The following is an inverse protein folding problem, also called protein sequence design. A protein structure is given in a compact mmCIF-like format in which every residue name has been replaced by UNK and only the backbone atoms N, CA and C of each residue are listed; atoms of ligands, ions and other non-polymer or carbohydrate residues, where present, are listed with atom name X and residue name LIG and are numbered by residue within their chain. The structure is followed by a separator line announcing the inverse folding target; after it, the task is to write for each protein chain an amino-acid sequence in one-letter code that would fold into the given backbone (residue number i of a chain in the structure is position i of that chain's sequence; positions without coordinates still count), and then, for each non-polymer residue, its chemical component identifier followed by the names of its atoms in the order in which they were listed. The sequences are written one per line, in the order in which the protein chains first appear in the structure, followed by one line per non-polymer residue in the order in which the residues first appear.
data_IF_290374415285
#
_entry.id   IF_290374415285
#
_cell.length_a   1.000
_cell.length_b   1.000
_cell.length_c   1.000
_cell.angle_alpha   90.00
_cell.angle_beta   90.00
_cell.angle_gamma   90.00
#
_symmetry.space_group_name_H-M   'P 1'
#
loop_
_entity.id
_entity.type
_entity.pdbx_description
1 polymer ?
#
# COMPACT_ATOMS: atom_id res chain seq x y z
N UNK A 1 40.82 -19.58 24.83
CA UNK A 1 39.98 -18.72 24.97
C UNK A 1 40.03 -17.51 24.10
N UNK A 2 41.14 -16.96 23.11
CA UNK A 2 41.40 -16.62 21.71
C UNK A 2 40.02 -17.04 20.76
N UNK A 3 39.73 -18.47 20.37
CA UNK A 3 39.21 -18.65 19.57
C UNK A 3 37.44 -17.98 19.75
N UNK A 4 36.97 -18.65 20.75
CA UNK A 4 35.42 -18.36 21.38
C UNK A 4 35.38 -16.87 21.05
N UNK A 5 36.13 -15.68 21.51
CA UNK A 5 35.93 -14.57 21.31
C UNK A 5 35.73 -13.85 19.63
N UNK A 6 36.54 -14.40 18.94
CA UNK A 6 36.69 -14.75 16.97
C UNK A 6 35.21 -14.92 16.43
N UNK A 7 35.16 -16.53 17.21
CA UNK A 7 33.14 -16.76 16.26
C UNK A 7 31.91 -16.26 17.22
N UNK A 8 32.32 -15.10 18.38
CA UNK A 8 31.47 -14.37 18.75
C UNK A 8 31.74 -12.86 18.25
N UNK A 9 32.61 -12.53 17.53
CA UNK A 9 32.58 -11.30 16.90
C UNK A 9 32.16 -11.93 15.31
N UNK A 10 33.16 -12.81 14.99
CA UNK A 10 32.05 -13.33 13.62
C UNK A 10 30.63 -13.43 13.81
N UNK A 11 30.23 -13.89 14.28
CA UNK A 11 28.42 -14.34 14.29
C UNK A 11 27.81 -13.12 14.96
N UNK A 12 28.37 -12.07 15.11
CA UNK A 12 28.14 -10.68 15.92
C UNK A 12 27.96 -10.06 14.40
N UNK A 13 28.97 -10.03 13.37
CA UNK A 13 29.37 -9.49 12.19
C UNK A 13 27.95 -9.55 11.35
N UNK A 14 28.18 -11.14 11.00
CA UNK A 14 26.92 -11.63 10.48
C UNK A 14 26.02 -11.17 11.11
N UNK A 15 25.49 -11.26 11.88
CA UNK A 15 23.72 -10.87 12.25
C UNK A 15 23.40 -9.11 12.03
N UNK A 16 24.64 -8.59 12.06
CA UNK A 16 24.21 -6.83 11.37
C UNK A 16 24.35 -6.71 9.45
N UNK A 17 25.18 -7.63 8.97
CA UNK A 17 25.16 -8.07 7.41
C UNK A 17 23.46 -8.83 6.69
N UNK A 18 23.10 -9.32 7.66
CA UNK A 18 21.95 -10.09 6.90
C UNK A 18 20.64 -9.27 7.81
N UNK A 19 20.74 -8.06 8.59
CA UNK A 19 19.68 -7.52 8.78
C UNK A 19 19.25 -6.43 7.74
N UNK A 20 17.77 -6.96 7.53
CA UNK A 20 16.61 -5.79 6.88
C UNK A 20 16.90 -4.75 7.62
N UNK A 21 17.41 -3.71 6.50
CA UNK A 21 17.49 -2.20 6.49
C UNK A 21 16.35 -1.39 7.36
N UNK A 22 15.62 -1.37 8.12
CA UNK A 22 14.28 -0.72 8.91
C UNK A 22 14.22 0.46 8.44
N UNK A 23 15.47 1.27 8.06
CA UNK A 23 15.90 3.20 8.02
C UNK A 23 15.62 3.34 6.34
N UNK A 24 15.07 2.68 5.24
CA UNK A 24 14.77 2.65 4.21
C UNK A 24 13.29 3.02 3.88
N UNK A 25 13.46 4.54 3.36
CA UNK A 25 11.84 4.82 2.61
C UNK A 25 11.12 3.79 1.94
N UNK A 26 9.79 3.66 2.61
CA UNK A 26 9.29 2.80 1.38
C UNK A 26 8.92 3.85 -0.12
N UNK A 27 9.38 3.03 -0.87
CA UNK A 27 9.34 4.28 -2.37
C UNK A 27 7.80 3.43 -2.59
N UNK A 28 6.74 4.22 -3.10
CA UNK A 28 5.85 4.10 -4.11
C UNK A 28 6.47 3.66 -4.93
N UNK A 29 5.51 3.11 -5.98
CA UNK A 29 5.21 2.79 -7.41
C UNK A 29 4.98 4.10 -7.89
N UNK A 30 5.41 4.90 -8.91
CA UNK A 30 5.06 5.26 -9.45
C UNK A 30 3.17 5.42 -10.13
N UNK A 31 2.36 5.29 -9.85
CA UNK A 31 1.20 4.97 -10.35
C UNK A 31 0.83 6.74 -11.06
N UNK A 32 1.06 7.41 -11.38
CA UNK A 32 1.07 8.27 -12.64
C UNK A 32 0.79 7.54 -13.61
N UNK A 33 0.10 8.33 -14.71
CA UNK A 33 0.15 7.81 -16.20
C UNK A 33 1.07 8.53 -17.09
N UNK A 34 2.00 8.49 -18.22
CA UNK A 34 3.31 9.08 -18.41
C UNK A 34 2.21 9.61 -20.16
N UNK A 35 1.26 8.74 -19.76
CA UNK A 35 0.46 9.07 -21.36
C UNK A 35 -0.97 10.06 -21.51
N UNK A 36 -0.52 10.88 -22.49
CA UNK A 36 -1.71 11.88 -22.57
C UNK A 36 -2.87 11.53 -22.14
N UNK A 37 -3.40 12.27 -20.89
CA UNK A 37 -5.31 12.35 -20.80
C UNK A 37 -5.79 12.76 -21.61
N UNK A 38 -6.58 11.53 -22.06
CA UNK A 38 -7.58 11.45 -23.37
C UNK A 38 -8.82 12.38 -22.52
N UNK A 39 -8.99 13.45 -23.40
CA UNK A 39 -10.17 14.34 -22.73
C UNK A 39 -11.40 13.51 -22.86
N UNK A 40 -12.22 13.22 -21.58
CA UNK A 40 -13.06 12.31 -21.73
C UNK A 40 -14.59 12.79 -20.63
N UNK A 41 -15.70 12.54 -20.27
CA UNK A 41 -16.75 12.61 -19.46
C UNK A 41 -16.32 11.71 -18.31
N UNK A 42 -15.61 11.83 -16.68
CA UNK A 42 -15.85 10.89 -16.03
C UNK A 42 -16.60 10.14 -15.69
N UNK A 43 -16.29 8.84 -15.88
CA UNK A 43 -17.95 8.11 -15.31
C UNK A 43 -17.79 8.03 -13.70
N UNK A 44 -19.38 7.93 -13.05
CA UNK A 44 -19.17 7.67 -11.90
C UNK A 44 -19.73 6.46 -11.59
N UNK A 45 -18.52 5.82 -10.84
CA UNK A 45 -18.61 4.50 -10.55
C UNK A 45 -19.14 3.81 -8.99
N UNK A 46 -19.31 4.83 -8.26
CA UNK A 46 -20.01 4.78 -7.43
C UNK A 46 -21.36 5.45 -7.03
N UNK A 47 -22.39 4.99 -6.09
CA UNK A 47 -23.75 5.50 -5.88
C UNK A 47 -23.78 6.19 -4.50
N UNK A 48 -23.03 6.02 -3.74
CA UNK A 48 -22.83 5.96 -2.34
C UNK A 48 -23.53 7.18 -1.83
N UNK A 49 -24.29 7.46 -0.83
CA UNK A 49 -24.49 8.61 -0.37
C UNK A 49 -23.76 9.50 0.40
N UNK A 50 -22.65 8.81 1.13
CA UNK A 50 -22.01 9.20 2.02
C UNK A 50 -20.46 9.18 1.38
N UNK A 51 -19.12 9.44 2.21
CA UNK A 51 -17.84 9.48 1.34
C UNK A 51 -17.54 8.59 1.09
N UNK A 52 -16.68 8.19 -0.53
CA UNK A 52 -15.74 7.50 -0.93
C UNK A 52 -14.45 8.02 -0.85
N UNK A 53 -12.93 7.20 -0.45
CA UNK A 53 -12.05 7.71 -0.43
C UNK A 53 -10.76 7.10 -0.66
N UNK A 54 -9.83 7.32 -0.76
CA UNK A 54 -8.21 6.49 -0.94
C UNK A 54 -8.38 5.47 -1.51
N UNK A 55 -9.09 5.49 -3.36
CA UNK A 55 -9.54 4.44 -4.24
C UNK A 55 -7.82 4.35 -4.95
N UNK A 56 -7.87 3.00 -5.11
CA UNK A 56 -6.73 2.47 -6.01
C UNK A 56 -6.24 1.20 -6.92
N UNK A 57 -6.33 1.47 -8.05
CA UNK A 57 -6.36 -0.03 -8.69
C UNK A 57 -5.50 -1.58 -8.09
N UNK A 58 -6.00 -2.48 -8.36
CA UNK A 58 -5.24 -3.58 -7.92
C UNK A 58 -3.95 -3.72 -9.07
N UNK A 59 -3.18 -4.64 -8.16
CA UNK A 59 -1.56 -4.34 -9.04
C UNK A 59 -2.23 -5.46 -10.36
N UNK A 60 -2.89 -6.15 -10.87
CA UNK A 60 -3.02 -6.90 -12.11
C UNK A 60 -4.44 -6.29 -12.60
N UNK A 61 -5.08 -5.05 -12.12
CA UNK A 61 -5.52 -4.28 -13.17
C UNK A 61 -7.11 -4.80 -13.06
N UNK A 62 -7.67 -5.72 -12.18
CA UNK A 62 -8.41 -6.89 -12.06
C UNK A 62 -10.19 -5.95 -11.26
N UNK A 63 -9.59 -4.34 -10.64
CA UNK A 63 -10.77 -3.82 -10.03
C UNK A 63 -9.57 -2.81 -9.13
N UNK A 64 -10.79 -1.57 -8.31
CA UNK A 64 -10.32 -0.59 -8.05
C UNK A 64 -10.92 -0.97 -6.60
N UNK A 65 -10.05 -1.24 -5.16
CA UNK A 65 -10.24 -1.16 -4.01
C UNK A 65 -10.63 0.22 -3.84
N UNK A 66 -11.31 0.59 -2.55
CA UNK A 66 -11.73 1.99 -1.94
C UNK A 66 -12.13 1.86 -0.60
N UNK A 67 -12.17 3.48 -0.08
CA UNK A 67 -12.69 3.01 1.72
C UNK A 67 -14.17 4.02 1.24
N UNK A 68 -15.15 3.33 2.16
CA UNK A 68 -16.52 3.71 1.82
C UNK A 68 -17.17 3.93 2.99
N UNK A 69 -18.35 4.76 3.54
CA UNK A 69 -18.95 5.22 4.60
C UNK A 69 -19.98 4.33 4.72
N UNK A 70 -20.81 3.50 6.11
CA UNK A 70 -21.80 3.01 5.21
C UNK A 70 -22.65 4.13 6.20
N UNK A 71 -24.23 4.34 5.55
CA UNK A 71 -25.19 4.71 5.91
C UNK A 71 -25.79 4.71 6.82
N UNK A 72 -25.80 4.98 7.94
CA UNK A 72 -26.80 4.70 9.41
C UNK A 72 -25.84 4.68 10.45
N UNK A 73 -24.53 3.99 10.13
CA UNK A 73 -23.18 3.85 11.20
C UNK A 73 -23.14 5.15 12.05
N UNK A 74 -22.89 5.02 13.16
CA UNK A 74 -22.31 6.62 14.32
C UNK A 74 -21.35 6.89 14.17
N UNK A 75 -20.18 5.39 14.30
CA UNK A 75 -18.89 5.34 14.08
C UNK A 75 -18.09 6.06 13.07
N UNK A 76 -18.96 6.69 11.85
CA UNK A 76 -17.96 7.02 10.78
C UNK A 76 -16.46 6.16 10.33
N UNK A 77 -16.89 4.67 10.35
CA UNK A 77 -15.70 3.48 9.92
C UNK A 77 -16.15 3.85 8.55
N UNK A 78 -14.82 3.71 8.00
CA UNK A 78 -14.72 3.27 6.73
C UNK A 78 -14.32 2.11 6.24
N UNK A 79 -15.22 1.25 5.88
CA UNK A 79 -15.40 -0.11 4.67
C UNK A 79 -14.39 -0.06 3.61
N UNK A 80 -14.00 -1.22 3.00
CA UNK A 80 -13.36 -1.91 2.06
C UNK A 80 -14.48 -2.13 1.46
N UNK A 81 -14.11 -1.57 -0.08
CA UNK A 81 -15.27 -1.75 -1.21
C UNK A 81 -14.01 -2.35 -2.38
N UNK A 82 -14.70 -3.38 -3.27
CA UNK A 82 -14.30 -4.03 -4.34
C UNK A 82 -15.42 -3.60 -5.65
N UNK A 83 -14.62 -2.31 -6.92
CA UNK A 83 -15.13 -2.34 -8.18
C UNK A 83 -14.22 -3.20 -8.93
N UNK A 84 -14.90 -4.21 -9.54
CA UNK A 84 -14.37 -5.31 -10.27
C UNK A 84 -14.39 -4.26 -12.11
N UNK A 85 -13.27 -4.80 -12.55
CA UNK A 85 -12.74 -4.00 -13.47
C UNK A 85 -13.41 -4.36 -15.14
#
# INVERSE_FOLDING_TARGET
MRNCTRWVILGLLALVAVGCNHSDAFTPDDHSSNQPLVPGNPTRLTFNTLTDLNASWLPDGSGILYAFQVPGRSDRDHCLGLIPA
#
